data_IF_748258973940
#
_entry.id   IF_748258973940
#
_cell.length_a   1.000
_cell.length_b   1.000
_cell.length_c   1.000
_cell.angle_alpha   90.00
_cell.angle_beta   90.00
_cell.angle_gamma   90.00
#
_symmetry.space_group_name_H-M   'P 1'
#
loop_
_entity.id
_entity.type
_entity.pdbx_description
1 polymer ?
#
# COMPACT_ATOMS: atom_id res chain seq x y z
N UNK A 1 -8.80 -22.35 3.16
CA UNK A 1 -8.32 -21.14 2.97
C UNK A 1 -6.42 -21.61 2.44
N UNK A 2 -6.34 -21.30 0.86
CA UNK A 2 -4.89 -21.41 0.33
C UNK A 2 -4.01 -20.39 0.61
N UNK A 3 -3.18 -20.71 1.62
CA UNK A 3 -1.92 -19.34 1.34
C UNK A 3 -1.17 -19.29 0.00
N UNK A 4 -1.20 -18.40 -0.53
CA UNK A 4 -0.34 -18.05 -1.70
C UNK A 4 0.86 -17.58 -1.29
N UNK A 5 1.72 -18.86 -1.83
CA UNK A 5 3.39 -18.33 -1.69
C UNK A 5 3.96 -18.03 -3.28
N UNK A 6 4.13 -16.47 -3.28
CA UNK A 6 4.51 -16.67 -4.32
C UNK A 6 5.93 -17.42 -5.43
N UNK A 7 6.50 -17.83 -5.01
CA UNK A 7 7.23 -19.48 -4.83
C UNK A 7 6.68 -20.51 -6.17
N UNK A 8 5.19 -20.59 -6.53
CA UNK A 8 4.24 -20.74 -7.23
C UNK A 8 4.77 -20.50 -8.65
N UNK A 9 5.28 -18.58 -8.58
CA UNK A 9 5.50 -18.54 -10.11
C UNK A 9 6.64 -18.26 -9.89
N UNK A 10 8.05 -18.62 -9.98
CA UNK A 10 9.49 -18.13 -10.30
C UNK A 10 9.60 -16.90 -11.08
N UNK A 11 8.52 -16.57 -12.18
CA UNK A 11 9.35 -15.53 -12.31
C UNK A 11 8.29 -14.17 -11.74
N UNK A 12 7.35 -14.32 -10.84
CA UNK A 12 6.60 -13.46 -10.41
C UNK A 12 7.55 -13.08 -9.21
N UNK A 13 8.02 -13.91 -8.70
CA UNK A 13 8.69 -13.84 -7.43
C UNK A 13 10.56 -13.28 -7.27
N UNK A 14 11.05 -13.64 -8.71
CA UNK A 14 12.35 -12.88 -9.11
C UNK A 14 12.06 -11.42 -9.25
N UNK A 15 10.41 -11.03 -10.14
CA UNK A 15 10.53 -9.73 -10.12
C UNK A 15 10.31 -9.00 -8.60
N UNK A 16 9.37 -9.52 -7.95
CA UNK A 16 9.02 -9.55 -6.39
C UNK A 16 9.99 -9.10 -5.42
N UNK A 17 11.37 -9.63 -5.88
CA UNK A 17 12.86 -9.34 -5.04
C UNK A 17 13.84 -8.41 -5.65
N UNK A 18 13.51 -8.23 -6.96
CA UNK A 18 14.03 -6.75 -7.56
C UNK A 18 13.47 -5.44 -7.37
N UNK A 19 11.98 -5.74 -7.06
CA UNK A 19 11.22 -4.44 -6.97
C UNK A 19 11.88 -3.99 -5.06
N UNK A 20 11.56 -4.79 -4.51
CA UNK A 20 11.92 -4.88 -3.23
C UNK A 20 13.50 -4.33 -3.15
N UNK A 21 14.99 -4.75 -3.44
CA UNK A 21 16.39 -4.77 -4.00
C UNK A 21 15.90 -2.84 -4.58
N UNK A 22 15.24 -2.53 -5.63
CA UNK A 22 15.06 -1.40 -5.92
C UNK A 22 14.49 -0.59 -4.60
N UNK A 23 13.31 -0.45 -4.12
CA UNK A 23 12.81 0.17 -3.31
C UNK A 23 14.47 0.41 -2.16
N UNK A 24 15.11 -0.72 -1.42
CA UNK A 24 15.90 -0.22 -0.88
C UNK A 24 17.20 0.90 -1.16
N UNK A 25 17.70 0.50 -2.32
CA UNK A 25 18.43 1.22 -3.15
C UNK A 25 17.97 2.69 -3.39
N UNK A 26 16.83 2.67 -3.60
CA UNK A 26 16.42 4.15 -3.51
C UNK A 26 16.78 5.15 -2.53
N UNK A 27 15.51 4.22 -1.07
CA UNK A 27 15.78 5.14 0.44
C UNK A 27 16.86 4.66 1.03
N UNK A 28 17.79 4.23 0.56
CA UNK A 28 19.33 4.43 0.86
C UNK A 28 19.82 5.63 0.39
N UNK A 29 19.75 5.76 -1.15
CA UNK A 29 20.25 7.07 -2.04
C UNK A 29 19.86 8.57 -1.18
N UNK A 30 17.80 8.22 -0.91
CA UNK A 30 17.51 9.31 -0.27
C UNK A 30 17.68 9.23 0.80
N UNK A 31 18.94 8.99 1.94
CA UNK A 31 19.27 8.89 2.84
C UNK A 31 18.46 8.44 4.30
N UNK A 32 17.50 7.82 4.13
CA UNK A 32 16.52 6.86 4.53
C UNK A 32 17.98 5.82 5.78
N UNK A 33 16.91 5.75 6.68
CA UNK A 33 17.34 4.51 7.75
C UNK A 33 16.79 3.35 7.67
N UNK A 34 17.07 2.14 7.61
CA UNK A 34 16.60 0.63 7.10
C UNK A 34 16.23 0.18 8.47
N UNK A 35 14.80 -0.21 9.07
CA UNK A 35 14.65 -0.38 10.10
C UNK A 35 14.55 -1.75 10.15
N UNK A 36 14.87 -2.68 11.03
CA UNK A 36 14.48 -3.94 11.27
C UNK A 36 13.50 -3.94 12.32
N UNK A 37 12.08 -4.81 12.35
CA UNK A 37 11.34 -4.43 14.22
C UNK A 37 10.62 -5.58 14.01
N UNK A 38 10.55 -5.78 15.43
CA UNK A 38 9.31 -6.40 15.71
C UNK A 38 8.32 -7.22 14.98
N UNK A 39 7.67 -7.86 14.40
CA UNK A 39 6.45 -8.22 13.98
C UNK A 39 5.13 -9.11 14.81
N UNK A 40 6.12 -9.29 15.82
CA UNK A 40 5.07 -9.32 17.51
C UNK A 40 4.82 -8.37 18.51
N UNK A 41 4.29 -7.81 18.62
CA UNK A 41 4.07 -7.03 19.80
C UNK A 41 3.20 -7.66 21.10
N UNK A 42 3.21 -7.61 22.37
CA UNK A 42 2.82 -7.78 23.47
C UNK A 42 1.29 -6.77 23.37
N UNK A 43 0.83 -5.82 22.55
CA UNK A 43 -0.04 -4.75 23.04
C UNK A 43 -0.59 -4.78 21.73
N UNK A 44 -2.25 -4.45 21.74
CA UNK A 44 -2.85 -4.22 20.06
C UNK A 44 -2.93 -2.73 19.75
N UNK A 45 -2.61 -2.95 18.56
CA UNK A 45 -2.61 -1.71 17.97
C UNK A 45 -4.27 -1.12 17.93
N UNK A 46 -4.13 0.43 18.92
CA UNK A 46 -5.48 0.53 18.43
C UNK A 46 -6.29 1.28 17.08
N UNK A 47 -6.54 0.27 16.02
CA UNK A 47 -7.26 0.97 14.86
C UNK A 47 -8.40 0.29 15.18
N UNK A 48 -9.10 1.03 14.29
CA UNK A 48 -11.12 0.56 14.09
C UNK A 48 -11.28 0.09 12.70
N UNK A 49 -11.70 -0.73 12.56
CA UNK A 49 -11.57 -1.89 11.66
C UNK A 49 -10.39 -2.75 11.62
N UNK A 50 -9.49 -2.75 12.18
CA UNK A 50 -8.94 -3.99 11.96
C UNK A 50 -8.52 -5.15 12.65
N UNK A 51 -8.58 -6.46 12.22
CA UNK A 51 -8.65 -7.22 13.32
C UNK A 51 -7.16 -7.92 13.03
N UNK A 52 -6.59 -8.12 14.20
CA UNK A 52 -5.30 -8.81 14.12
C UNK A 52 -5.13 -9.73 14.40
N UNK A 53 -4.59 -10.27 14.20
CA UNK A 53 -3.74 -11.60 14.54
C UNK A 53 -3.70 -12.07 15.73
N UNK A 54 -3.89 -12.94 16.52
CA UNK A 54 -3.54 -13.56 17.94
C UNK A 54 -2.94 -14.40 18.28
N UNK A 55 -1.53 -14.25 19.11
CA UNK A 55 -0.65 -15.85 19.46
C UNK A 55 -0.61 -15.77 20.46
N UNK A 56 -0.19 -16.90 20.98
CA UNK A 56 0.48 -17.38 22.28
C UNK A 56 1.88 -17.68 22.22
N UNK A 57 2.97 -17.12 23.21
CA UNK A 57 3.80 -17.32 23.92
C UNK A 57 4.02 -18.07 25.30
N UNK A 58 4.73 -19.36 24.61
CA UNK A 58 4.53 -20.11 26.34
C UNK A 58 5.91 -20.29 26.41
N UNK A 59 6.59 -19.74 27.75
CA UNK A 59 7.72 -20.39 28.48
C UNK A 59 7.61 -20.34 29.51
N UNK A 60 7.66 -21.79 30.01
CA UNK A 60 7.67 -23.04 30.92
C UNK A 60 6.14 -22.91 31.38
N UNK A 61 5.80 -22.31 32.66
CA UNK A 61 4.60 -22.23 33.45
C UNK A 61 3.95 -21.11 32.76
N UNK A 62 4.57 -20.65 32.37
CA UNK A 62 3.91 -18.75 32.08
C UNK A 62 3.21 -18.72 30.47
N UNK A 63 2.34 -18.33 30.17
CA UNK A 63 2.27 -18.01 29.33
C UNK A 63 1.62 -16.25 28.58
N UNK A 64 2.03 -15.69 27.67
CA UNK A 64 1.88 -14.84 27.36
C UNK A 64 1.20 -14.42 25.73
N UNK A 65 0.14 -13.38 25.78
CA UNK A 65 -0.75 -13.05 24.57
C UNK A 65 -0.10 -12.03 24.02
N UNK A 66 0.15 -12.34 22.59
CA UNK A 66 0.84 -11.84 21.28
C UNK A 66 0.07 -11.28 20.40
N UNK A 67 0.28 -10.16 19.68
CA UNK A 67 -0.20 -9.71 18.42
C UNK A 67 0.83 -9.96 17.52
N UNK A 68 0.16 -10.16 16.21
CA UNK A 68 1.20 -10.43 14.74
C UNK A 68 0.87 -8.45 14.69
N UNK A 69 2.19 -8.33 14.06
CA UNK A 69 1.93 -6.45 13.50
C UNK A 69 1.16 -6.02 12.47
N UNK A 70 -0.01 -5.58 12.36
CA UNK A 70 -0.60 -5.38 11.10
C UNK A 70 0.12 -3.99 10.34
N UNK A 71 1.03 -2.86 11.02
CA UNK A 71 1.76 -2.05 10.81
C UNK A 71 2.83 -1.94 11.40
N UNK A 72 4.29 -1.30 10.93
CA UNK A 72 5.08 -1.24 11.60
C UNK A 72 5.05 0.43 12.54
N UNK A 73 4.31 0.87 12.18
CA UNK A 73 3.56 2.35 12.52
C UNK A 73 3.98 3.03 13.80
N UNK A 74 3.35 2.05 14.85
CA UNK A 74 3.86 2.48 16.30
C UNK A 74 4.86 2.91 16.32
N UNK A 75 6.14 1.08 16.51
CA UNK A 75 7.46 1.26 16.54
C UNK A 75 8.18 1.92 16.08
N UNK A 76 7.77 2.42 14.59
CA UNK A 76 8.60 3.59 13.93
C UNK A 76 8.28 5.30 14.61
N UNK A 77 6.73 5.48 15.19
CA UNK A 77 6.55 6.74 15.85
C UNK A 77 7.74 6.74 16.66
N UNK A 78 7.83 5.69 17.82
CA UNK A 78 8.41 5.41 18.98
C UNK A 78 10.14 5.85 18.78
N UNK A 79 10.34 5.65 18.05
CA UNK A 79 11.71 5.92 17.41
C UNK A 79 11.83 7.19 16.88
N UNK A 80 10.65 7.69 16.40
CA UNK A 80 10.71 9.15 15.54
C UNK A 80 11.04 10.35 16.82
N UNK A 81 10.17 10.16 17.76
CA UNK A 81 10.30 10.46 18.57
C UNK A 81 11.76 11.12 19.82
N UNK A 82 12.71 9.71 19.40
CA UNK A 82 13.89 9.85 19.67
C UNK A 82 14.93 10.92 19.07
N UNK A 83 14.49 11.27 17.98
CA UNK A 83 15.55 11.90 16.88
C UNK A 83 16.16 11.26 16.09
N UNK A 84 15.69 9.87 15.84
CA UNK A 84 16.35 8.72 14.60
C UNK A 84 16.52 9.89 13.26
N UNK A 85 15.81 10.94 13.01
CA UNK A 85 15.93 10.93 11.47
C UNK A 85 15.07 10.08 10.54
N UNK A 86 15.33 10.17 9.53
CA UNK A 86 14.12 9.76 7.94
C UNK A 86 14.42 8.35 8.46
N UNK A 87 13.66 7.70 8.21
CA UNK A 87 13.89 5.98 8.54
C UNK A 87 12.29 5.68 7.71
N UNK A 88 12.99 4.22 6.98
CA UNK A 88 11.75 3.15 6.12
C UNK A 88 11.90 1.71 7.12
N UNK A 89 10.68 1.13 6.98
CA UNK A 89 10.71 -0.62 7.25
C UNK A 89 10.28 -0.98 6.10
N UNK A 90 10.92 -2.02 5.21
CA UNK A 90 10.17 -2.97 4.38
C UNK A 90 10.01 -4.50 4.85
N UNK A 91 8.95 -4.94 5.32
CA UNK A 91 8.57 -6.27 5.91
C UNK A 91 7.61 -6.55 6.02
N UNK A 92 7.48 -7.72 6.81
CA UNK A 92 6.02 -8.32 6.52
C UNK A 92 4.90 -7.45 7.80
N UNK A 93 3.42 -7.68 7.45
CA UNK A 93 2.70 -6.93 8.14
C UNK A 93 1.70 -8.33 8.13
N UNK A 94 0.54 -8.06 8.73
CA UNK A 94 -0.25 -9.25 9.47
C UNK A 94 -1.49 -8.68 9.18
N UNK A 95 -3.11 -8.79 9.11
CA UNK A 95 -3.79 -8.75 8.76
C UNK A 95 -5.31 -9.34 9.09
N UNK A 96 -5.94 -10.19 10.01
CA UNK A 96 -6.82 -11.02 9.77
C UNK A 96 -8.28 -10.30 8.86
N UNK A 97 -9.10 -11.34 8.78
CA UNK A 97 -10.62 -10.72 8.09
C UNK A 97 -10.54 -10.03 7.23
N UNK A 98 -9.11 -9.67 6.68
CA UNK A 98 -9.13 -9.10 5.23
C UNK A 98 -9.91 -9.92 3.69
N UNK A 99 -10.29 -9.65 3.19
CA UNK A 99 -11.07 -10.56 1.94
C UNK A 99 -9.72 -11.17 1.44
N UNK A 100 -9.93 -12.54 1.51
CA UNK A 100 -8.69 -13.52 0.65
C UNK A 100 -9.47 -13.35 -1.12
N UNK A 101 -8.39 -11.86 -1.69
CA UNK A 101 -9.00 -11.79 -3.01
C UNK A 101 -7.31 -11.83 -3.82
N UNK A 102 -7.68 -11.90 -5.55
CA UNK A 102 -6.07 -11.75 -5.98
C UNK A 102 -5.20 -10.30 -5.55
N UNK A 103 -5.66 -9.21 -4.92
CA UNK A 103 -5.24 -7.96 -3.66
C UNK A 103 -5.12 -7.95 -2.92
N UNK A 104 -5.09 -8.80 -1.79
CA UNK A 104 -5.24 -9.41 -0.72
C UNK A 104 -4.46 -10.22 -0.09
N UNK A 105 -3.80 -10.47 0.55
CA UNK A 105 -2.97 -11.86 1.61
C UNK A 105 -2.92 -11.54 3.19
N UNK A 106 -3.69 -12.40 3.93
CA UNK A 106 -3.26 -12.28 5.22
C UNK A 106 -1.63 -11.61 5.96
N UNK A 107 -0.67 -11.92 4.69
CA UNK A 107 0.22 -12.26 4.98
C UNK A 107 0.99 -11.64 4.31
N UNK A 108 1.32 -9.65 4.15
CA UNK A 108 1.92 -9.14 3.01
C UNK A 108 3.00 -8.44 3.25
N UNK A 109 3.64 -7.87 2.49
CA UNK A 109 4.83 -6.97 2.89
C UNK A 109 4.27 -5.32 2.59
N UNK A 110 5.27 -4.82 3.80
CA UNK A 110 4.62 -3.29 3.45
C UNK A 110 5.89 -2.42 3.58
N UNK A 111 6.19 -1.64 2.61
CA UNK A 111 6.76 -0.28 2.86
C UNK A 111 5.86 0.75 3.27
N UNK A 112 6.65 1.23 4.45
CA UNK A 112 6.30 2.43 5.47
C UNK A 112 7.28 3.32 5.63
N UNK A 113 7.38 4.58 5.25
CA UNK A 113 8.85 5.37 5.92
C UNK A 113 8.14 7.21 6.43
N UNK A 114 8.62 7.33 6.62
CA UNK A 114 8.81 8.51 7.48
C UNK A 114 10.37 9.66 7.20
N UNK A 115 9.81 10.83 6.92
CA UNK A 115 10.84 11.96 5.78
C UNK A 115 10.55 12.71 7.36
N UNK A 116 11.40 13.16 8.39
CA UNK A 116 11.52 14.61 9.09
C UNK A 116 11.41 15.83 8.67
N UNK A 117 10.26 16.76 8.98
CA UNK A 117 10.41 18.00 8.41
C UNK A 117 10.16 17.90 6.64
N UNK A 118 9.22 17.04 6.38
CA UNK A 118 8.83 16.78 4.83
C UNK A 118 7.24 17.69 5.07
N UNK A 119 6.75 17.71 3.77
CA UNK A 119 5.20 18.37 3.75
C UNK A 119 4.44 17.21 3.42
N UNK A 120 3.31 16.45 3.67
CA UNK A 120 2.49 15.53 2.64
C UNK A 120 3.28 15.80 0.81
N UNK A 121 3.41 16.96 0.21
CA UNK A 121 3.20 16.88 -0.77
C UNK A 121 4.99 16.74 -1.65
N UNK A 122 5.86 17.05 -0.57
CA UNK A 122 7.24 16.77 -0.81
C UNK A 122 7.48 15.07 -0.74
N UNK A 123 6.49 14.69 -0.17
CA UNK A 123 6.45 13.16 -0.19
C UNK A 123 5.62 12.32 -1.02
N UNK A 124 4.42 12.83 -1.32
CA UNK A 124 4.23 12.69 -2.71
C UNK A 124 4.90 12.48 -4.27
N UNK A 125 5.72 13.78 -4.28
CA UNK A 125 6.46 13.82 -5.38
C UNK A 125 8.03 12.71 -5.27
N UNK A 126 8.28 12.61 -3.96
CA UNK A 126 9.34 11.47 -3.60
C UNK A 126 8.41 9.78 -4.14
N UNK A 127 6.95 9.92 -3.26
CA UNK A 127 6.67 8.61 -3.95
C UNK A 127 6.68 8.45 -5.35
N UNK A 128 6.36 9.37 -6.37
CA UNK A 128 6.77 9.43 -7.59
C UNK A 128 7.66 8.95 -8.42
N UNK A 129 9.15 9.58 -7.66
CA UNK A 129 10.51 9.64 -7.94
C UNK A 129 11.02 8.05 -7.84
N UNK A 130 10.65 7.54 -6.54
CA UNK A 130 10.67 6.12 -6.33
C UNK A 130 9.73 5.33 -7.45
N UNK A 131 8.96 5.43 -8.15
CA UNK A 131 7.94 4.52 -8.94
C UNK A 131 8.62 4.59 -9.56
N UNK A 132 9.00 5.84 -10.84
CA UNK A 132 10.29 6.07 -11.78
C UNK A 132 11.69 5.08 -11.66
N UNK A 133 11.89 5.09 -10.48
CA UNK A 133 13.41 4.48 -10.03
C UNK A 133 13.27 2.79 -10.03
N UNK A 134 12.55 2.37 -9.38
CA UNK A 134 11.94 1.31 -9.24
C UNK A 134 11.55 0.73 -10.80
N UNK A 135 10.62 1.51 -11.40
CA UNK A 135 10.51 1.17 -12.47
C UNK A 135 11.28 0.71 -13.78
N UNK A 136 12.53 1.15 -13.84
CA UNK A 136 13.61 1.63 -14.80
C UNK A 136 14.56 0.30 -13.76
N UNK A 137 14.87 -0.20 -12.55
CA UNK A 137 15.39 -1.17 -12.59
C UNK A 137 14.77 -2.69 -12.90
N UNK A 138 13.51 -2.49 -12.80
CA UNK A 138 12.56 -4.17 -12.97
C UNK A 138 12.44 -4.13 -14.83
N UNK A 139 12.79 -5.43 -14.47
CA UNK A 139 12.52 -6.54 -15.85
C UNK A 139 11.34 -5.84 -16.72
N UNK A 140 11.52 -5.55 -17.77
CA UNK A 140 10.61 -5.31 -18.41
C UNK A 140 10.24 -6.50 -19.42
N UNK A 141 8.72 -6.82 -19.97
CA UNK A 141 8.56 -8.08 -20.34
C UNK A 141 9.36 -8.28 -21.73
N UNK A 142 9.96 -8.84 -22.26
CA UNK A 142 10.69 -9.63 -23.57
C UNK A 142 9.63 -8.79 -24.92
N UNK A 143 8.21 -8.91 -25.03
CA UNK A 143 7.95 -7.89 -26.40
C UNK A 143 8.02 -6.15 -26.42
N UNK A 144 8.85 -5.69 -25.62
CA UNK A 144 8.84 -4.17 -26.05
C UNK A 144 10.61 -3.97 -25.48
N UNK A 145 11.39 -4.71 -25.84
CA UNK A 145 12.68 -5.00 -26.04
C UNK A 145 13.44 -3.26 -26.60
N UNK A 146 12.78 -2.56 -27.35
CA UNK A 146 13.63 -1.41 -28.34
C UNK A 146 13.11 0.16 -27.80
N UNK A 147 11.87 0.34 -27.04
CA UNK A 147 11.65 1.25 -26.41
C UNK A 147 12.22 1.82 -24.78
N UNK A 148 13.04 2.71 -24.41
CA UNK A 148 13.28 3.38 -23.80
C UNK A 148 11.67 4.09 -22.93
N UNK A 149 10.90 3.28 -22.42
CA UNK A 149 9.69 3.77 -21.75
C UNK A 149 10.37 4.51 -20.62
N UNK A 150 10.67 5.13 -20.56
CA UNK A 150 10.76 6.62 -19.74
C UNK A 150 9.63 6.17 -18.36
N UNK A 151 9.71 6.39 -17.20
CA UNK A 151 8.56 6.74 -16.60
C UNK A 151 7.20 6.02 -16.76
N UNK A 152 7.72 4.94 -16.99
CA UNK A 152 6.09 4.17 -17.23
C UNK A 152 6.45 2.67 -17.20
N UNK A 153 5.56 1.78 -16.86
CA UNK A 153 5.11 0.39 -17.20
C UNK A 153 3.76 -0.05 -18.01
N UNK A 154 3.79 -1.08 -18.61
CA UNK A 154 2.60 -2.21 -19.32
C UNK A 154 2.01 -2.74 -17.94
N UNK A 155 0.83 -2.91 -18.03
CA UNK A 155 0.15 -3.50 -17.25
C UNK A 155 -1.47 -4.16 -17.92
N UNK A 156 -1.61 -5.45 -18.32
CA UNK A 156 -3.10 -5.90 -19.22
C UNK A 156 -3.05 -5.15 -19.94
N UNK A 157 -1.97 -4.59 -20.83
CA UNK A 157 -1.93 -4.37 -22.50
C UNK A 157 -2.10 -2.51 -22.07
N UNK A 158 -2.39 -2.18 -20.96
CA UNK A 158 -2.12 -0.43 -20.98
C UNK A 158 -0.83 -0.13 -20.41
N UNK A 159 -0.62 1.32 -21.17
CA UNK A 159 0.33 1.91 -20.72
C UNK A 159 0.47 2.94 -19.20
N UNK A 160 0.62 2.55 -18.16
CA UNK A 160 0.60 3.40 -17.39
C UNK A 160 2.34 4.18 -17.23
N UNK A 161 2.18 5.93 -17.15
CA UNK A 161 2.55 6.51 -16.86
C UNK A 161 3.21 7.02 -15.20
N UNK A 162 4.52 7.54 -14.93
CA UNK A 162 4.89 8.40 -14.07
C UNK A 162 5.68 9.45 -14.55
N UNK A 163 4.67 10.05 -15.37
CA UNK A 163 5.59 11.58 -15.57
C UNK A 163 4.97 12.15 -14.77
N UNK A 164 4.05 12.63 -14.72
CA UNK A 164 3.11 13.25 -13.80
C UNK A 164 2.23 12.81 -12.77
N UNK A 165 1.56 12.99 -11.85
CA UNK A 165 0.56 12.85 -11.06
C UNK A 165 -0.55 14.12 -10.97
N UNK A 166 -1.78 13.62 -10.88
CA UNK A 166 -3.08 15.08 -10.95
C UNK A 166 -2.97 15.36 -9.60
N UNK A 167 -3.69 16.53 -9.39
CA UNK A 167 -4.02 16.63 -7.92
C UNK A 167 -5.09 17.77 -8.30
N UNK A 168 -6.06 16.85 -6.62
CA UNK A 168 -7.61 17.15 -6.76
C UNK A 168 -7.70 17.58 -5.55
N UNK A 169 -8.44 18.72 -5.07
CA UNK A 169 -9.62 18.85 -3.91
C UNK A 169 -10.44 17.40 -3.91
N UNK A 170 -11.07 16.98 -2.85
CA UNK A 170 -11.74 16.71 -2.69
C UNK A 170 -13.31 16.48 -3.78
N UNK A 171 -14.24 17.59 -3.76
CA UNK A 171 -14.79 18.24 -3.93
C UNK A 171 -14.70 18.33 -6.10
N UNK A 172 -13.43 18.52 -6.03
CA UNK A 172 -13.01 18.41 -7.51
C UNK A 172 -13.59 16.84 -8.12
N UNK A 173 -12.81 16.03 -7.25
CA UNK A 173 -12.43 14.53 -7.78
C UNK A 173 -13.97 13.87 -7.39
N UNK A 174 -15.04 14.79 -6.65
CA UNK A 174 -16.30 14.29 -6.58
C UNK A 174 -16.85 14.29 -7.70
N UNK A 175 -16.62 15.63 -8.36
CA UNK A 175 -17.58 16.59 -9.44
C UNK A 175 -17.16 15.50 -10.68
N UNK A 176 -15.73 15.64 -10.79
CA UNK A 176 -15.25 15.19 -12.00
C UNK A 176 -15.55 13.42 -11.89
N UNK A 177 -15.35 13.03 -11.08
CA UNK A 177 -15.29 11.01 -10.89
C UNK A 177 -16.72 10.66 -11.13
N UNK A 178 -17.28 11.16 -9.92
CA UNK A 178 -18.74 11.03 -9.48
C UNK A 178 -20.27 11.72 -10.30
N UNK A 179 -19.53 13.39 -10.59
CA UNK A 179 -20.83 13.95 -11.10
C UNK A 179 -21.55 14.27 -9.71
N UNK A 180 -20.77 14.67 -8.86
CA UNK A 180 -21.59 14.84 -7.42
C UNK A 180 -21.06 16.30 -6.98
N UNK A 181 -21.98 17.42 -7.50
CA UNK A 181 -21.25 19.09 -6.91
C UNK A 181 -20.73 19.22 -5.32
N UNK A 182 -19.78 19.96 -5.49
CA UNK A 182 -19.53 20.83 -3.52
C UNK A 182 -20.28 20.79 -2.81
N UNK A 183 -22.26 21.19 -3.41
CA UNK A 183 -22.42 22.21 -2.66
C UNK A 183 -23.50 20.81 -2.34
N UNK A 184 -23.58 19.83 -2.82
CA UNK A 184 -24.42 18.28 -2.67
C UNK A 184 -22.88 17.11 -2.05
N UNK A 185 -22.17 17.70 -1.94
CA UNK A 185 -21.30 16.86 -1.23
C UNK A 185 -20.76 17.38 0.63
N UNK A 186 -21.33 18.00 0.22
CA UNK A 186 -21.07 18.82 2.22
C UNK A 186 -22.33 18.63 3.05
N UNK A 187 -23.53 18.53 1.95
CA UNK A 187 -24.99 18.22 2.51
C UNK A 187 -24.92 16.94 2.79
N UNK A 188 -24.88 16.24 3.67
CA UNK A 188 -25.63 14.55 4.24
C UNK A 188 -26.49 13.97 3.58
N UNK A 189 -28.04 14.64 3.42
CA UNK A 189 -28.80 14.13 3.01
C UNK A 189 -28.79 13.96 1.31
N UNK A 190 -28.24 15.62 0.68
CA UNK A 190 -28.31 15.21 -0.92
C UNK A 190 -26.81 14.29 -1.15
N UNK A 191 -26.43 14.74 -0.46
CA UNK A 191 -24.84 13.39 -0.70
C UNK A 191 -25.52 12.07 -0.51
N UNK A 192 -26.49 11.28 0.56
CA UNK A 192 -26.67 9.90 0.26
C UNK A 192 -27.46 9.63 -0.65
N UNK A 193 -28.51 10.88 -1.00
CA UNK A 193 -29.57 10.70 -2.29
C UNK A 193 -28.97 10.41 -3.46
N UNK A 194 -27.79 11.20 -4.01
CA UNK A 194 -26.68 10.81 -4.70
C UNK A 194 -25.98 10.37 -5.26
N UNK A 195 -25.86 9.52 -4.06
CA UNK A 195 -25.06 7.95 -3.88
C UNK A 195 -26.14 6.99 -4.12
N UNK A 196 -26.60 6.97 -3.60
CA UNK A 196 -28.06 5.85 -3.85
C UNK A 196 -28.43 6.39 -5.31
N UNK A 197 -28.46 7.09 -5.95
CA UNK A 197 -28.84 7.48 -7.72
C UNK A 197 -27.89 6.62 -8.55
N UNK A 198 -27.22 6.81 -7.88
CA UNK A 198 -25.85 6.40 -8.86
C UNK A 198 -25.53 4.91 -8.60
N UNK A 199 -25.65 4.39 -7.43
CA UNK A 199 -25.32 3.30 -7.02
C UNK A 199 -26.29 1.71 -7.94
N UNK A 200 -27.17 2.67 -7.70
CA UNK A 200 -28.67 1.97 -8.57
C UNK A 200 -28.04 1.29 -9.94
N UNK A 201 -27.10 2.28 -10.54
CA UNK A 201 -26.98 2.24 -11.79
C UNK A 201 -25.84 1.33 -12.10
N UNK A 202 -24.92 1.26 -11.23
CA UNK A 202 -23.62 0.15 -11.11
C UNK A 202 -24.15 -0.87 -11.43
N UNK A 203 -25.15 -1.53 -10.39
CA UNK A 203 -25.57 -2.88 -10.23
C UNK A 203 -26.19 -3.40 -11.31
N UNK A 204 -26.73 -2.41 -12.29
CA UNK A 204 -27.72 -3.00 -13.67
C UNK A 204 -26.19 -2.67 -14.76
N UNK A 205 -25.10 -2.22 -14.74
CA UNK A 205 -24.43 -1.96 -15.60
C UNK A 205 -23.11 -3.33 -15.25
N UNK A 206 -22.81 -3.39 -14.20
CA UNK A 206 -22.24 -4.48 -13.90
C UNK A 206 -22.43 -6.21 -13.96
N UNK A 207 -22.81 -6.87 -15.07
CA UNK A 207 -23.04 -7.86 -14.97
C UNK A 207 -21.35 -8.62 -14.29
N UNK A 208 -21.28 -9.12 -13.35
CA UNK A 208 -20.31 -9.07 -12.57
C UNK A 208 -20.83 -10.69 -12.50
N UNK A 209 -21.57 -11.66 -13.23
CA UNK A 209 -21.48 -12.64 -13.22
C UNK A 209 -19.93 -13.63 -12.90
N UNK A 210 -19.71 -14.04 -11.76
CA UNK A 210 -19.05 -15.14 -11.66
C UNK A 210 -17.51 -15.20 -11.81
N UNK A 211 -16.69 -14.82 -11.22
CA UNK A 211 -15.44 -15.41 -10.89
C UNK A 211 -15.28 -16.09 -9.29
#
# INVERSE_FOLDING_TARGET
MKIKTNIQNLKNYKIQLRVEQAVHEFMKKKGYLKLDLPVMSPALIPESYLEIFETEFNYFDRKEKLYLTPSPELFMKRLLTQGIGNIYYLGKSFRNSEPNSSFHSPEFTMLEFYKVGATYLELAEQILEMMRFVSDKTPRSRSFVNKKLNNSIFYQGKKISFDKWEKFTVAEAFEKFAGIKEKELFNNKLFIKKVKEKGDRHDKDSGCDNI
#
